data_IF_396646862361
#
_entry.id   IF_396646862361
#
_cell.length_a   1.000
_cell.length_b   1.000
_cell.length_c   1.000
_cell.angle_alpha   90.00
_cell.angle_beta   90.00
_cell.angle_gamma   90.00
#
_symmetry.space_group_name_H-M   'P 1'
#
loop_
_entity.id
_entity.type
_entity.pdbx_description
1 polymer ?
#
# COMPACT_ATOMS: atom_id res chain seq x y z
N UNK A 1 52.73 56.95 -28.47
CA UNK A 1 51.43 56.14 -28.24
C UNK A 1 50.31 56.49 -28.71
N UNK A 2 49.76 55.32 -29.83
CA UNK A 2 49.32 55.68 -31.25
C UNK A 2 47.95 55.28 -31.16
N UNK A 3 46.83 56.53 -31.74
CA UNK A 3 46.30 56.34 -33.05
C UNK A 3 44.58 55.62 -32.64
N UNK A 4 43.84 56.33 -32.34
CA UNK A 4 42.22 56.21 -33.35
C UNK A 4 42.16 55.34 -34.40
N UNK A 5 41.34 54.50 -34.48
CA UNK A 5 40.06 54.20 -35.68
C UNK A 5 38.70 53.66 -35.27
N UNK A 6 38.02 54.07 -36.42
CA UNK A 6 36.63 53.81 -36.44
C UNK A 6 36.01 52.42 -36.89
N UNK A 7 34.71 51.95 -36.55
CA UNK A 7 33.89 51.44 -37.13
C UNK A 7 33.86 51.09 -38.25
N UNK A 8 33.49 49.54 -39.34
CA UNK A 8 32.03 49.70 -39.37
C UNK A 8 31.20 48.23 -39.31
N UNK A 9 30.33 48.72 -39.79
CA UNK A 9 28.95 47.63 -39.41
C UNK A 9 29.61 46.74 -41.53
N UNK A 10 28.52 45.51 -40.89
CA UNK A 10 27.83 44.54 -41.87
C UNK A 10 27.26 42.76 -41.07
N UNK A 11 26.92 42.27 -41.34
CA UNK A 11 25.17 42.53 -41.83
C UNK A 11 24.25 41.10 -41.68
N UNK A 12 23.14 41.44 -41.71
CA UNK A 12 22.23 40.15 -42.18
C UNK A 12 22.29 38.61 -41.38
N UNK A 13 21.48 38.23 -40.65
CA UNK A 13 19.57 38.56 -41.09
C UNK A 13 18.88 37.46 -40.01
N UNK A 14 17.65 37.97 -39.52
CA UNK A 14 17.11 37.23 -39.50
C UNK A 14 16.49 35.96 -38.68
N UNK A 15 15.42 36.40 -37.94
CA UNK A 15 14.16 35.46 -37.73
C UNK A 15 14.71 34.40 -36.71
N UNK A 16 13.59 33.66 -35.77
CA UNK A 16 13.13 31.94 -35.09
C UNK A 16 14.37 32.21 -34.09
N UNK A 17 13.32 31.69 -32.90
CA UNK A 17 11.64 31.00 -32.70
C UNK A 17 11.67 31.37 -30.75
N UNK A 18 10.70 31.83 -30.94
CA UNK A 18 9.98 31.47 -29.61
C UNK A 18 9.78 29.79 -29.28
N UNK A 19 10.89 29.58 -28.68
CA UNK A 19 10.30 28.32 -28.43
C UNK A 19 9.79 28.75 -26.87
N UNK A 20 8.84 28.55 -26.96
CA UNK A 20 7.31 28.33 -25.75
C UNK A 20 8.09 26.65 -25.41
N UNK A 21 8.57 26.82 -24.29
CA UNK A 21 9.06 25.78 -23.40
C UNK A 21 7.72 25.54 -23.19
N UNK A 22 6.83 24.75 -24.03
CA UNK A 22 5.61 23.86 -23.13
C UNK A 22 6.24 23.08 -22.15
N UNK A 23 6.37 23.68 -21.04
CA UNK A 23 6.11 22.82 -19.62
C UNK A 23 5.28 21.79 -19.39
N UNK A 24 5.85 20.21 -20.14
CA UNK A 24 4.78 19.61 -19.80
C UNK A 24 5.25 19.06 -18.66
N UNK A 25 4.24 20.22 -17.30
CA UNK A 25 3.82 19.57 -16.06
C UNK A 25 3.51 18.18 -15.99
N UNK A 26 4.47 17.24 -15.86
CA UNK A 26 3.63 15.85 -15.48
C UNK A 26 3.13 16.18 -14.37
N UNK A 27 2.09 16.51 -14.09
CA UNK A 27 1.43 15.76 -12.93
C UNK A 27 1.04 14.61 -12.80
N UNK A 28 1.59 14.24 -12.10
CA UNK A 28 1.15 12.31 -11.44
C UNK A 28 2.22 11.46 -11.57
N UNK A 29 3.59 11.72 -11.08
CA UNK A 29 3.88 10.45 -10.11
C UNK A 29 4.72 10.39 -8.87
N UNK A 30 4.11 11.29 -8.05
CA UNK A 30 4.66 11.42 -6.94
C UNK A 30 5.11 10.06 -6.40
N UNK A 31 6.44 9.63 -6.53
CA UNK A 31 6.70 8.45 -5.59
C UNK A 31 7.35 8.84 -3.93
N UNK A 32 6.32 8.65 -3.53
CA UNK A 32 6.37 8.72 -1.92
C UNK A 32 7.27 7.96 -1.41
N UNK A 33 8.59 8.38 -1.29
CA UNK A 33 9.63 7.59 -0.14
C UNK A 33 9.73 8.05 0.90
N UNK A 34 10.30 7.55 1.87
CA UNK A 34 10.22 7.89 3.26
C UNK A 34 11.58 7.48 3.92
N UNK A 35 12.42 8.24 4.18
CA UNK A 35 13.83 7.62 5.29
C UNK A 35 13.33 7.15 6.14
N UNK A 36 14.10 5.77 6.54
CA UNK A 36 13.70 5.07 7.53
C UNK A 36 15.05 5.48 8.77
N UNK A 37 14.94 6.02 9.72
CA UNK A 37 16.11 6.04 10.51
C UNK A 37 17.35 4.82 10.82
N UNK A 38 18.42 4.92 10.80
CA UNK A 38 19.36 4.11 10.43
C UNK A 38 19.57 2.91 11.81
N UNK A 39 18.89 3.32 12.61
CA UNK A 39 19.03 2.38 13.84
C UNK A 39 18.23 1.52 13.88
N UNK A 40 18.26 0.19 14.78
CA UNK A 40 17.00 -0.99 14.57
C UNK A 40 15.95 0.11 15.61
N UNK A 41 15.07 -0.19 15.31
CA UNK A 41 13.80 -0.11 15.80
C UNK A 41 11.88 -0.73 15.01
N UNK A 42 11.42 -0.36 16.18
CA UNK A 42 9.89 -0.73 15.99
C UNK A 42 9.56 0.75 15.08
N UNK A 43 8.44 0.69 13.84
CA UNK A 43 8.03 1.38 13.32
C UNK A 43 6.45 0.99 13.36
N UNK A 44 6.03 2.37 12.83
CA UNK A 44 4.24 2.04 12.65
C UNK A 44 4.63 2.88 11.00
N UNK A 45 3.68 2.48 10.02
CA UNK A 45 3.23 3.11 9.28
C UNK A 45 1.88 2.85 9.34
N UNK A 46 1.53 4.43 8.54
CA UNK A 46 -0.21 4.03 8.45
C UNK A 46 -0.41 5.12 7.46
N UNK A 47 -1.47 4.43 6.78
CA UNK A 47 -2.22 4.86 5.16
C UNK A 47 -3.68 4.59 5.03
N UNK A 48 -4.05 5.49 4.92
CA UNK A 48 -5.81 5.65 4.14
C UNK A 48 -5.83 5.64 2.73
N UNK A 49 -6.48 5.27 2.26
CA UNK A 49 -7.30 5.11 0.98
C UNK A 49 -8.47 4.71 1.10
N UNK A 50 -9.66 5.75 0.47
CA UNK A 50 -10.44 5.76 -0.27
C UNK A 50 -11.55 5.30 1.46
N UNK A 51 -11.33 5.53 2.18
CA UNK A 51 -11.70 5.80 3.99
C UNK A 51 -11.47 3.87 4.45
N UNK A 52 -10.27 3.02 3.67
CA UNK A 52 -9.96 2.33 4.35
C UNK A 52 -8.73 2.84 4.94
N UNK A 53 -8.26 2.58 6.46
CA UNK A 53 -7.35 2.66 6.99
C UNK A 53 -6.65 1.49 7.67
N UNK A 54 -4.88 1.39 7.01
CA UNK A 54 -4.38 0.46 7.49
C UNK A 54 -2.61 0.82 8.33
N UNK A 55 -2.84 -0.09 9.15
CA UNK A 55 -1.61 0.49 10.40
C UNK A 55 -1.06 -0.90 10.36
N UNK A 56 0.68 -0.83 10.04
CA UNK A 56 1.61 -1.31 10.45
C UNK A 56 2.45 -1.39 11.20
N UNK A 57 2.35 -2.48 12.01
CA UNK A 57 3.60 -2.02 13.26
C UNK A 57 4.91 -3.28 12.98
N UNK A 58 6.25 -2.90 12.50
CA UNK A 58 6.97 -3.67 11.90
C UNK A 58 8.63 -3.29 12.23
N UNK A 59 9.29 -4.47 12.66
CA UNK A 59 10.88 -4.15 13.08
C UNK A 59 11.37 -3.66 11.71
N UNK A 60 12.47 -3.07 11.53
CA UNK A 60 13.52 -2.26 10.89
C UNK A 60 14.64 -1.89 11.27
N UNK A 61 15.82 -1.80 10.57
CA UNK A 61 16.66 -1.05 10.84
C UNK A 61 18.11 -1.52 9.38
N UNK A 62 18.93 -0.41 9.44
CA UNK A 62 19.84 0.10 8.27
C UNK A 62 19.96 -1.54 7.34
N UNK A 63 19.50 -1.59 6.05
CA UNK A 63 20.59 -3.02 5.77
C UNK A 63 21.77 -2.86 4.82
N UNK A 64 22.54 -3.46 5.24
CA UNK A 64 23.99 -3.23 4.44
C UNK A 64 24.13 -4.31 2.96
N UNK A 65 22.98 -4.98 2.87
CA UNK A 65 23.03 -5.94 1.68
C UNK A 65 21.83 -5.63 0.75
N UNK A 66 21.36 -5.30 -0.03
CA UNK A 66 20.42 -5.43 -0.97
C UNK A 66 19.91 -6.81 -1.00
N UNK A 67 18.24 -6.57 -0.67
CA UNK A 67 17.32 -7.93 -0.36
C UNK A 67 16.20 -8.09 -1.87
N UNK A 68 16.40 -7.14 -2.63
CA UNK A 68 15.40 -6.65 -3.85
C UNK A 68 15.92 -7.52 -5.22
N UNK A 69 14.90 -8.48 -5.33
CA UNK A 69 14.91 -9.04 -6.98
C UNK A 69 15.24 -7.44 -8.15
N UNK A 70 15.97 -8.04 -9.31
CA UNK A 70 16.01 -7.48 -10.39
C UNK A 70 15.00 -6.71 -10.85
N UNK A 71 13.84 -7.47 -11.43
CA UNK A 71 12.60 -6.89 -11.59
C UNK A 71 12.02 -6.42 -10.67
N UNK A 72 12.72 -5.83 -9.29
CA UNK A 72 12.08 -4.90 -8.25
C UNK A 72 13.24 -3.79 -7.85
N UNK A 73 13.67 -3.01 -8.57
CA UNK A 73 14.62 -2.57 -8.00
C UNK A 73 13.98 -1.06 -7.15
N UNK A 74 15.02 -0.85 -6.25
CA UNK A 74 14.59 -0.02 -4.85
C UNK A 74 14.44 1.31 -6.18
N UNK A 75 13.67 2.16 -5.59
CA UNK A 75 13.15 3.73 -5.41
C UNK A 75 14.46 4.77 -6.22
N UNK A 76 15.39 4.30 -4.99
CA UNK A 76 16.65 5.14 -5.18
C UNK A 76 17.83 4.73 -6.28
N UNK A 77 17.08 3.58 -6.62
CA UNK A 77 18.19 3.20 -7.92
C UNK A 77 17.15 3.42 -9.12
N UNK A 78 15.77 4.07 -8.68
CA UNK A 78 15.08 4.53 -10.55
C UNK A 78 15.25 5.59 -10.03
N UNK A 79 15.28 6.75 -9.56
CA UNK A 79 14.83 8.31 -9.37
C UNK A 79 15.81 9.16 -8.69
N UNK A 80 17.12 8.51 -7.99
CA UNK A 80 18.09 9.68 -6.95
C UNK A 80 19.52 9.07 -7.12
N UNK A 81 19.59 7.85 -8.50
CA UNK A 81 21.02 7.33 -8.59
C UNK A 81 21.85 6.91 -6.98
N UNK A 82 21.10 6.47 -6.34
CA UNK A 82 21.29 6.36 -4.58
C UNK A 82 21.40 4.55 -4.77
N UNK A 83 22.60 4.00 -5.10
CA UNK A 83 22.95 2.55 -5.00
C UNK A 83 23.08 2.10 -3.50
N UNK A 84 22.32 2.63 -2.82
CA UNK A 84 22.58 1.98 -1.32
C UNK A 84 21.74 1.01 -1.17
N UNK A 85 22.20 0.03 -0.33
CA UNK A 85 21.74 -1.39 -0.29
C UNK A 85 20.14 -0.88 0.25
N UNK A 86 19.42 -1.90 0.14
CA UNK A 86 17.96 -1.69 0.22
C UNK A 86 17.16 -2.80 -0.11
N UNK A 87 15.74 -3.01 0.62
CA UNK A 87 14.95 -4.05 1.05
C UNK A 87 13.75 -3.56 0.89
N UNK A 88 12.51 -4.30 0.51
CA UNK A 88 11.83 -4.38 1.05
C UNK A 88 11.45 -4.22 2.59
N UNK A 89 10.52 -2.90 3.17
CA UNK A 89 10.15 -3.25 4.42
C UNK A 89 9.09 -4.30 4.92
N UNK A 90 9.03 -5.49 6.26
CA UNK A 90 8.33 -6.48 6.22
C UNK A 90 6.47 -6.26 6.47
N UNK A 91 5.79 -5.78 5.66
CA UNK A 91 5.03 -5.33 5.66
C UNK A 91 4.18 -5.98 5.26
N UNK A 92 3.14 -6.20 6.19
CA UNK A 92 2.21 -7.40 6.16
C UNK A 92 0.87 -7.03 5.05
N UNK A 93 1.34 -7.53 3.94
CA UNK A 93 -0.08 -6.71 2.92
C UNK A 93 -1.37 -8.12 3.15
N UNK A 94 -2.27 -7.51 2.83
CA UNK A 94 -3.90 -8.21 2.73
C UNK A 94 -4.26 -8.73 1.49
N UNK A 95 -4.79 -9.97 1.16
CA UNK A 95 -5.37 -9.83 -0.06
C UNK A 95 -6.47 -10.58 0.32
N UNK A 96 -7.75 -10.30 -0.32
CA UNK A 96 -9.07 -10.39 0.17
C UNK A 96 -9.93 -11.43 -1.32
N UNK A 97 -10.61 -12.58 -1.06
CA UNK A 97 -11.82 -13.20 -2.11
C UNK A 97 -12.79 -12.93 -0.90
N UNK A 98 -13.66 -12.44 -1.01
CA UNK A 98 -15.06 -11.96 -0.74
C UNK A 98 -16.17 -12.98 -1.03
N UNK A 99 -15.98 -13.62 -1.76
CA UNK A 99 -16.71 -14.62 -2.06
C UNK A 99 -18.32 -13.58 -2.86
N UNK A 100 -18.15 -12.67 -3.47
CA UNK A 100 -19.55 -11.87 -3.77
C UNK A 100 -19.99 -12.27 -4.32
N UNK A 101 -21.46 -12.12 -5.20
CA UNK A 101 -22.19 -11.34 -6.37
C UNK A 101 -20.76 -10.18 -6.98
N UNK A 102 -21.66 -10.28 -8.61
CA UNK A 102 -20.67 -9.43 -9.48
C UNK A 102 -21.23 -7.93 -8.71
N UNK A 103 -21.90 -7.63 -8.12
CA UNK A 103 -22.73 -6.38 -7.95
C UNK A 103 -22.03 -5.71 -6.23
N UNK A 104 -21.12 -6.85 -6.21
CA UNK A 104 -20.58 -6.64 -4.72
C UNK A 104 -21.69 -6.51 -3.19
N UNK A 105 -21.90 -7.47 -3.78
CA UNK A 105 -23.19 -8.42 -2.63
C UNK A 105 -23.20 -9.73 -1.95
N UNK A 106 -23.54 -9.77 -0.94
CA UNK A 106 -23.97 -10.89 -0.46
C UNK A 106 -25.20 -11.54 0.45
N UNK A 107 -25.52 -12.97 0.27
CA UNK A 107 -26.92 -13.10 1.03
C UNK A 107 -27.05 -12.60 2.75
N UNK A 108 -28.20 -11.73 2.53
CA UNK A 108 -28.65 -11.19 4.51
C UNK A 108 -29.11 -12.50 4.71
N UNK A 109 -28.75 -12.71 6.21
CA UNK A 109 -29.93 -13.50 6.91
C UNK A 109 -29.12 -15.26 6.95
N UNK A 110 -27.71 -15.40 6.31
CA UNK A 110 -27.17 -16.57 6.22
C UNK A 110 -25.63 -16.27 6.92
N UNK A 111 -24.99 -17.31 6.91
CA UNK A 111 -23.64 -17.34 7.33
C UNK A 111 -22.42 -17.27 5.95
N UNK A 112 -22.05 -15.93 5.60
CA UNK A 112 -20.99 -15.79 4.99
C UNK A 112 -19.63 -16.28 4.95
N UNK A 113 -18.87 -16.76 4.15
CA UNK A 113 -17.30 -17.68 4.25
C UNK A 113 -16.31 -16.25 3.63
N UNK A 114 -15.37 -15.61 4.01
CA UNK A 114 -14.45 -15.07 3.04
C UNK A 114 -13.21 -15.99 3.29
N UNK A 115 -12.09 -15.40 2.25
CA UNK A 115 -10.53 -15.66 2.30
C UNK A 115 -9.85 -14.58 2.72
N UNK A 116 -9.14 -14.33 3.66
CA UNK A 116 -7.49 -13.63 3.13
C UNK A 116 -6.25 -14.43 3.64
N UNK A 117 -5.43 -13.76 2.59
CA UNK A 117 -4.49 -14.16 2.50
C UNK A 117 -3.30 -13.29 2.64
N UNK A 118 -2.55 -13.58 3.63
CA UNK A 118 -1.20 -12.50 4.03
C UNK A 118 -0.43 -12.41 3.05
N UNK A 119 0.33 -11.47 2.43
CA UNK A 119 1.60 -11.64 1.29
C UNK A 119 2.49 -10.58 1.85
N UNK A 120 3.79 -10.22 1.05
CA UNK A 120 4.68 -9.62 1.27
C UNK A 120 5.01 -9.18 -0.18
N UNK A 121 5.77 -8.14 -0.05
CA UNK A 121 6.66 -7.75 -1.45
C UNK A 121 8.01 -8.62 -1.56
N UNK A 122 8.05 -9.01 -2.71
CA UNK A 122 9.14 -10.21 -3.18
C UNK A 122 10.12 -9.62 -2.67
N UNK A 123 11.11 -10.27 -2.41
CA UNK A 123 12.55 -10.00 -1.29
C UNK A 123 13.42 -11.72 -1.70
N UNK A 124 14.53 -11.45 -1.96
CA UNK A 124 15.75 -12.46 -2.28
C UNK A 124 16.09 -13.29 -0.78
N UNK A 125 15.48 -12.73 0.25
CA UNK A 125 15.54 -13.96 1.73
C UNK A 125 14.12 -14.36 2.08
N UNK A 126 13.81 -15.53 2.71
CA UNK A 126 13.28 -15.91 3.51
C UNK A 126 12.05 -14.78 4.04
N UNK A 127 10.67 -14.86 3.76
CA UNK A 127 9.54 -14.38 4.04
C UNK A 127 9.13 -14.60 5.44
N UNK A 128 8.66 -13.80 6.66
CA UNK A 128 7.67 -14.09 7.37
C UNK A 128 6.73 -14.84 7.41
N UNK A 129 6.38 -16.03 7.74
CA UNK A 129 4.69 -16.67 8.22
C UNK A 129 3.52 -15.96 8.78
N UNK A 130 2.74 -15.73 8.35
CA UNK A 130 1.81 -14.79 8.80
C UNK A 130 1.34 -15.82 10.12
N UNK A 131 0.85 -15.55 11.21
CA UNK A 131 0.88 -16.67 12.34
C UNK A 131 -0.34 -16.56 12.74
N UNK A 132 -0.91 -15.64 12.55
CA UNK A 132 -2.18 -15.08 13.35
C UNK A 132 -2.94 -14.19 12.47
N UNK A 133 -4.62 -14.52 12.29
CA UNK A 133 -5.45 -13.68 11.80
C UNK A 133 -6.26 -13.45 12.45
N UNK A 134 -7.15 -12.09 12.63
CA UNK A 134 -8.21 -12.31 14.09
C UNK A 134 -9.35 -10.89 12.89
N UNK A 135 -10.28 -11.71 12.55
CA UNK A 135 -11.65 -11.02 11.72
C UNK A 135 -12.22 -10.62 12.55
N UNK A 136 -12.66 -9.00 12.90
CA UNK A 136 -14.21 -8.17 12.86
C UNK A 136 -15.18 -7.99 12.47
N UNK A 137 -15.90 -7.90 12.07
CA UNK A 137 -17.54 -7.69 12.01
C UNK A 137 -18.03 -6.18 12.43
N UNK A 138 -18.95 -6.13 11.81
CA UNK A 138 -19.74 -4.03 11.49
C UNK A 138 -20.83 -4.38 10.99
N UNK A 139 -21.76 -3.69 11.72
CA UNK A 139 -23.18 -3.63 10.73
C UNK A 139 -23.84 -2.72 10.81
N UNK A 140 -23.69 -1.55 11.50
CA UNK A 140 -23.81 -0.58 12.31
C UNK A 140 -23.57 0.67 12.45
N UNK A 141 -22.51 0.83 10.71
CA UNK A 141 -21.60 1.90 10.19
C UNK A 141 -20.20 1.88 11.16
N UNK A 142 -19.89 0.20 12.07
CA UNK A 142 -18.33 0.64 12.48
C UNK A 142 -18.62 1.13 14.06
N UNK A 143 -19.87 1.07 14.50
CA UNK A 143 -19.79 1.69 15.92
C UNK A 143 -19.70 0.61 16.56
N UNK A 144 -20.14 -1.00 16.72
CA UNK A 144 -19.83 -2.23 17.57
C UNK A 144 -19.02 -3.15 16.29
N UNK A 145 -18.13 -3.65 17.24
CA UNK A 145 -17.14 -4.58 16.36
C UNK A 145 -17.34 -6.02 16.82
N UNK A 146 -17.93 -6.70 16.23
CA UNK A 146 -18.07 -8.42 17.11
C UNK A 146 -16.89 -8.93 16.47
N UNK A 147 -16.06 -9.97 16.85
CA UNK A 147 -15.36 -11.27 16.85
C UNK A 147 -15.97 -11.95 15.69
N UNK A 148 -15.34 -12.50 14.44
CA UNK A 148 -15.85 -13.50 13.88
C UNK A 148 -14.72 -14.65 13.50
N UNK A 149 -15.44 -16.27 13.88
CA UNK A 149 -14.69 -17.33 13.66
C UNK A 149 -13.49 -17.47 13.09
N UNK A 150 -12.30 -17.02 13.15
CA UNK A 150 -11.02 -17.07 12.04
C UNK A 150 -10.18 -18.83 12.13
N UNK A 151 -10.22 -19.27 10.87
CA UNK A 151 -9.46 -20.69 10.92
C UNK A 151 -8.05 -20.66 9.57
N UNK A 152 -7.25 -20.79 10.18
CA UNK A 152 -6.05 -21.24 9.30
C UNK A 152 -6.22 -22.22 8.56
N UNK A 153 -5.86 -21.85 7.20
CA UNK A 153 -6.09 -23.12 6.21
C UNK A 153 -4.57 -23.31 5.39
N UNK A 154 -3.37 -22.82 5.72
CA UNK A 154 -1.68 -22.70 5.94
C UNK A 154 -1.68 -22.02 4.91
N UNK A 155 -0.30 -21.84 4.47
CA UNK A 155 0.28 -20.97 3.23
C UNK A 155 -0.31 -19.30 3.37
N UNK A 156 0.00 -18.75 4.72
CA UNK A 156 -0.46 -17.25 5.15
C UNK A 156 -1.83 -17.30 4.74
N UNK A 157 -2.90 -18.12 4.54
CA UNK A 157 -4.20 -18.35 4.37
C UNK A 157 -4.95 -18.59 5.31
N UNK A 158 -6.47 -17.51 5.74
CA UNK A 158 -7.25 -18.11 6.78
C UNK A 158 -8.78 -17.94 6.09
N UNK A 159 -9.56 -18.70 6.44
CA UNK A 159 -10.96 -18.32 6.22
C UNK A 159 -11.71 -17.67 7.57
N UNK A 160 -12.63 -16.92 7.47
CA UNK A 160 -13.67 -16.25 8.51
C UNK A 160 -15.05 -16.43 7.94
N UNK A 161 -16.00 -16.94 9.26
CA UNK A 161 -17.28 -17.24 8.58
C UNK A 161 -17.95 -15.86 9.35
N UNK A 162 -19.15 -15.42 8.66
CA UNK A 162 -19.48 -13.99 8.89
C UNK A 162 -20.68 -14.25 9.01
N UNK A 163 -21.38 -14.35 10.13
CA UNK A 163 -23.37 -14.22 10.35
C UNK A 163 -23.80 -13.03 9.79
N UNK A 164 -24.52 -12.88 8.94
CA UNK A 164 -25.27 -12.05 8.24
C UNK A 164 -26.49 -11.62 8.98
N UNK A 165 -26.72 -10.19 9.37
CA UNK A 165 -28.50 -10.21 10.20
C UNK A 165 -28.91 -10.12 8.78
N UNK A 166 -30.42 -9.62 8.73
CA UNK A 166 -30.99 -9.26 7.49
C UNK A 166 -30.73 -7.47 7.25
N UNK A 167 -31.30 -7.20 6.22
CA UNK A 167 -30.53 -6.45 5.06
C UNK A 167 -30.56 -5.47 5.91
N UNK A 168 -32.01 -4.86 6.38
CA UNK A 168 -32.33 -3.97 7.04
C UNK A 168 -31.72 -3.33 8.44
N UNK A 169 -30.48 -4.40 9.21
CA UNK A 169 -30.24 -4.52 10.37
C UNK A 169 -28.31 -4.04 9.68
N UNK A 170 -28.13 -4.18 8.38
CA UNK A 170 -27.10 -3.50 8.24
C UNK A 170 -27.11 -2.38 6.64
N UNK A 171 -27.79 -1.15 6.61
CA UNK A 171 -27.96 -0.80 5.88
C UNK A 171 -27.05 0.20 5.12
N UNK A 172 -25.64 0.63 5.77
CA UNK A 172 -24.83 0.76 5.39
C UNK A 172 -23.53 -0.43 4.94
N UNK A 173 -24.14 -1.81 4.82
CA UNK A 173 -23.21 -2.52 4.37
C UNK A 173 -22.26 -3.44 5.91
N UNK A 174 -21.37 -4.08 5.29
CA UNK A 174 -20.47 -5.28 6.31
C UNK A 174 -19.45 -4.23 5.88
N UNK A 175 -18.88 -3.79 7.58
CA UNK A 175 -17.77 -3.41 8.00
C UNK A 175 -16.69 -4.57 8.39
N UNK A 176 -15.34 -4.38 7.73
CA UNK A 176 -14.80 -5.38 8.36
C UNK A 176 -13.22 -4.81 8.95
N UNK A 177 -13.01 -5.92 9.88
CA UNK A 177 -11.58 -5.44 10.48
C UNK A 177 -10.94 -6.36 10.78
N UNK A 178 -9.53 -6.74 10.57
CA UNK A 178 -8.25 -7.69 10.29
C UNK A 178 -7.75 -7.16 10.95
N UNK A 179 -6.73 -7.73 11.78
CA UNK A 179 -5.60 -7.85 12.67
C UNK A 179 -4.73 -9.07 12.36
N UNK A 180 -3.61 -8.83 11.38
CA UNK A 180 -2.89 -10.42 11.34
C UNK A 180 -1.49 -9.77 11.68
N UNK A 181 -0.72 -11.00 12.11
CA UNK A 181 0.05 -10.70 12.70
C UNK A 181 1.53 -12.64 12.26
N UNK A 182 2.85 -11.88 12.19
CA UNK A 182 3.60 -12.68 11.67
C UNK A 182 4.53 -13.26 12.74
N UNK A 183 5.40 -14.20 12.16
CA UNK A 183 6.26 -15.28 13.00
C UNK A 183 7.43 -14.20 13.57
N UNK A 184 7.60 -12.93 13.11
CA UNK A 184 8.98 -12.05 13.78
C UNK A 184 7.98 -11.02 14.51
N UNK A 185 6.84 -11.15 14.97
CA UNK A 185 5.63 -10.16 15.58
C UNK A 185 5.78 -8.54 14.77
N UNK A 186 5.74 -8.46 13.55
CA UNK A 186 5.28 -7.83 12.92
C UNK A 186 3.72 -7.72 12.92
N UNK A 187 3.11 -6.65 12.86
CA UNK A 187 1.54 -6.61 12.55
C UNK A 187 0.66 -5.98 11.25
N UNK A 188 -0.39 -6.06 10.86
CA UNK A 188 -0.94 -5.09 10.16
C UNK A 188 -2.60 -5.08 10.71
N UNK A 189 -2.66 -4.28 11.09
CA UNK A 189 -4.63 -3.97 11.46
C UNK A 189 -5.14 -3.02 9.96
N UNK A 190 -6.34 -3.72 9.41
CA UNK A 190 -6.93 -2.87 8.14
C UNK A 190 -8.01 -2.79 8.69
N UNK A 191 -9.32 -1.59 8.60
CA UNK A 191 -10.40 -1.19 8.84
C UNK A 191 -10.88 -0.90 7.36
N UNK A 192 -12.09 -1.43 7.30
CA UNK A 192 -12.65 -1.04 5.66
C UNK A 192 -14.06 -0.80 6.43
N UNK A 193 -14.53 0.43 6.67
CA UNK A 193 -15.87 1.28 6.95
C UNK A 193 -16.71 0.63 6.04
N UNK A 194 -16.73 -0.46 4.70
CA UNK A 194 -17.76 -1.07 4.05
C UNK A 194 -16.77 -1.42 3.30
N UNK A 195 -17.16 -2.83 3.37
CA UNK A 195 -16.69 -4.17 2.81
C UNK A 195 -17.24 -4.51 1.61
N UNK A 196 -18.80 -4.76 1.54
CA UNK A 196 -19.60 -5.00 0.13
C UNK A 196 -21.13 -4.86 1.77
N UNK A 197 -21.99 -4.87 0.17
CA UNK A 197 -23.22 -4.83 1.11
C UNK A 197 -24.02 -6.12 0.80
N UNK A 198 -25.13 -6.12 1.69
CA UNK A 198 -26.30 -7.48 2.01
C UNK A 198 -27.21 -6.95 0.73
N UNK A 199 -27.49 -8.29 0.26
CA UNK A 199 -28.97 -7.94 -0.31
C UNK A 199 -30.31 -9.21 0.00
#
# INVERSE_FOLDING_TARGET
>A
MNTSVLSPRRRTGTLAAFATATVFVLSGCGVNAYDLPSESARYTFEAETNGVRTVWEYASAEVTKADTPAHQPCIGDLFDNNQAACRPEPLIFLKYDLNLALDNTAEAGDTHEITVTGYYQERLSALPRVTTLKAETSFDGGKTWRPTTTKAEGKNTFTTKIKHPKRDQAPKGVALRINATDSEGNTVKQTMPTAYKLR
#
